data_IF_010049763177
#
_entry.id   IF_010049763177
#
_cell.length_a   1.000
_cell.length_b   1.000
_cell.length_c   1.000
_cell.angle_alpha   90.00
_cell.angle_beta   90.00
_cell.angle_gamma   90.00
#
_symmetry.space_group_name_H-M   'P 1'
#
loop_
_entity.id
_entity.type
_entity.pdbx_description
1 polymer ?
#
# COMPACT_ATOMS: atom_id res chain seq x y z
N UNK A 1 17.20 4.06 0.63
CA UNK A 1 16.46 3.24 0.69
C UNK A 1 15.80 2.87 -0.74
N UNK A 2 15.37 2.27 -1.61
CA UNK A 2 15.21 1.80 -3.10
C UNK A 2 13.69 2.40 -3.25
N UNK A 3 13.49 3.36 -3.92
CA UNK A 3 12.00 3.98 -4.36
C UNK A 3 11.77 3.28 -5.66
N UNK A 4 10.35 2.76 -5.61
CA UNK A 4 9.80 1.92 -7.03
C UNK A 4 8.59 2.59 -7.19
N UNK A 5 8.01 2.61 -8.63
CA UNK A 5 7.13 3.50 -8.98
C UNK A 5 5.99 2.65 -9.97
N UNK A 6 4.74 2.72 -8.87
CA UNK A 6 3.45 1.81 -9.34
C UNK A 6 2.37 2.91 -9.77
N UNK A 7 1.57 2.03 -10.57
CA UNK A 7 0.19 2.96 -11.11
C UNK A 7 -0.78 2.17 -9.84
N UNK A 8 -1.73 3.22 -9.44
CA UNK A 8 -2.82 2.68 -9.11
C UNK A 8 -3.95 3.57 -9.14
N UNK A 9 -5.16 2.91 -9.97
CA UNK A 9 -6.16 3.34 -10.78
C UNK A 9 -6.17 4.69 -11.49
N UNK A 10 -4.95 4.59 -12.08
CA UNK A 10 -4.20 5.68 -13.12
C UNK A 10 -3.77 6.66 -12.61
N UNK A 11 -3.80 6.45 -11.12
CA UNK A 11 -2.43 7.31 -10.57
C UNK A 11 -0.80 7.06 -10.11
N UNK A 12 -0.17 7.78 -10.68
CA UNK A 12 1.00 7.49 -10.44
C UNK A 12 1.70 7.33 -9.15
N UNK A 13 2.02 6.88 -8.23
CA UNK A 13 2.53 6.69 -6.67
C UNK A 13 3.98 5.84 -6.80
N UNK A 14 4.36 6.61 -5.64
CA UNK A 14 6.41 6.31 -5.35
C UNK A 14 6.05 5.48 -4.25
N UNK A 15 6.92 4.33 -4.03
CA UNK A 15 6.81 3.77 -2.71
C UNK A 15 7.98 3.45 -2.69
N UNK A 16 8.05 2.98 -1.35
CA UNK A 16 9.71 2.65 -0.68
C UNK A 16 9.65 0.76 -1.11
N UNK A 17 10.56 0.25 -1.30
CA UNK A 17 11.01 -1.39 -1.88
C UNK A 17 10.66 -1.90 -0.34
N UNK A 18 9.77 -2.96 -0.45
CA UNK A 18 8.98 -3.36 0.56
C UNK A 18 7.60 -3.35 1.11
N UNK A 19 7.58 -1.91 0.43
CA UNK A 19 6.11 -1.58 1.64
C UNK A 19 4.75 -2.50 0.57
N UNK A 20 4.18 -2.76 1.26
CA UNK A 20 2.27 -3.24 0.25
C UNK A 20 1.72 -2.17 -0.53
N UNK A 21 1.03 -2.99 -1.53
CA UNK A 21 0.13 -2.08 -2.11
C UNK A 21 -0.54 -1.32 -1.35
N UNK A 22 -1.62 -1.70 -0.27
CA UNK A 22 -2.42 -1.44 0.77
C UNK A 22 -1.49 0.11 1.50
N UNK A 23 0.05 0.21 1.83
CA UNK A 23 0.41 1.20 2.33
C UNK A 23 0.38 2.08 1.09
N UNK A 24 1.23 1.94 0.18
CA UNK A 24 1.12 2.57 -0.74
C UNK A 24 0.45 4.00 -1.31
N UNK A 25 -1.28 2.58 -1.17
CA UNK A 25 -2.18 3.49 -1.61
C UNK A 25 -2.66 4.47 -0.63
N UNK A 26 -2.52 3.99 0.58
CA UNK A 26 -2.67 4.99 1.81
C UNK A 26 -1.85 6.19 2.04
N UNK A 27 -0.39 5.89 1.70
CA UNK A 27 0.25 7.45 1.67
C UNK A 27 -0.12 8.21 0.04
N UNK A 28 -0.54 7.79 -0.57
CA UNK A 28 -0.76 8.31 -1.91
C UNK A 28 -2.66 8.54 -1.71
N UNK A 29 -3.13 8.57 -0.61
CA UNK A 29 -4.45 9.16 -0.29
C UNK A 29 -5.41 8.43 -0.81
N UNK A 30 -5.21 7.19 -1.45
CA UNK A 30 -6.02 6.15 -1.86
C UNK A 30 -6.29 5.34 -0.66
N UNK A 31 -8.23 5.43 0.07
CA UNK A 31 -8.07 4.51 0.63
C UNK A 31 -8.90 3.25 0.37
N UNK A 32 -8.57 2.02 0.73
CA UNK A 32 -8.74 0.55 0.85
C UNK A 32 -9.64 0.16 1.81
N UNK A 33 -10.85 -0.60 1.59
CA UNK A 33 -11.23 -0.79 2.71
C UNK A 33 -10.61 -1.89 2.73
N UNK A 34 -10.85 -2.40 4.36
CA UNK A 34 -9.76 -3.46 4.59
C UNK A 34 -10.35 -4.29 6.14
N UNK A 35 -11.19 -5.85 6.02
CA UNK A 35 -11.89 -6.10 7.40
C UNK A 35 -10.51 -7.26 8.28
N UNK A 36 -9.65 -7.58 7.82
CA UNK A 36 -8.62 -8.42 8.16
C UNK A 36 -7.51 -7.70 8.62
N UNK A 37 -6.91 -6.79 8.41
CA UNK A 37 -5.61 -5.99 8.23
C UNK A 37 -5.72 -4.67 9.18
N UNK A 38 -4.74 -5.33 9.91
CA UNK A 38 -3.91 -4.25 11.33
C UNK A 38 -2.77 -4.25 11.05
N UNK A 39 -2.69 -2.50 11.24
CA UNK A 39 -0.47 -2.23 11.34
C UNK A 39 0.10 -3.02 11.67
N UNK A 40 -1.08 -3.21 13.35
CA UNK A 40 0.18 -3.96 14.26
C UNK A 40 0.44 -5.29 14.24
N UNK A 41 -0.50 -5.78 13.06
CA UNK A 41 -0.33 -7.39 13.27
C UNK A 41 -0.02 -7.82 11.72
N UNK A 42 0.66 -9.02 11.57
CA UNK A 42 1.37 -9.37 9.97
C UNK A 42 0.49 -9.62 9.19
N UNK A 43 0.36 -8.92 7.95
CA UNK A 43 -0.36 -9.12 6.73
C UNK A 43 -1.33 -10.49 6.76
N UNK A 44 -2.51 -10.55 6.61
CA UNK A 44 -3.58 -11.84 6.49
C UNK A 44 -4.45 -11.24 5.56
N UNK A 45 -4.48 -12.56 4.27
CA UNK A 45 -5.79 -12.76 3.95
C UNK A 45 -6.25 -14.10 3.94
N UNK A 46 -7.50 -13.79 4.15
CA UNK A 46 -8.85 -14.99 4.59
C UNK A 46 -9.51 -15.43 3.56
#
# INVERSE_FOLDING_TARGET
>A
MSKVRLNIDGKGVEAEKGMTILEAARNAGIDIPTLCYHEKLAPYGA
#
